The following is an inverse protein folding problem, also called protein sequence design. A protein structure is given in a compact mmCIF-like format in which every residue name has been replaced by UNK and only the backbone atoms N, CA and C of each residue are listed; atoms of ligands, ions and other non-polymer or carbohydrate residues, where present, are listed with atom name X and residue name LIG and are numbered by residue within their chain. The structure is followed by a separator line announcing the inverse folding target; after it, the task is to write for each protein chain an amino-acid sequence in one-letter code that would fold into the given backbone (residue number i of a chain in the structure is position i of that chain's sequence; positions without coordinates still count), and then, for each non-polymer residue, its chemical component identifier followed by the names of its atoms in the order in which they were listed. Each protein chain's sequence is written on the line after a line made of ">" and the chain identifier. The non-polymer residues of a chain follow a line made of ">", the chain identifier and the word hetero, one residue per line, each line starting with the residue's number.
data_IF_111683266815
#
_entry.id   IF_111683266815
#
_cell.length_a   1.000
_cell.length_b   1.000
_cell.length_c   1.000
_cell.angle_alpha   90.00
_cell.angle_beta   90.00
_cell.angle_gamma   90.00
#
_symmetry.space_group_name_H-M   'P 1'
#
loop_
_entity.id
_entity.type
_entity.pdbx_description
1 polymer ?
#
# COMPACT_ATOMS: atom_id res chain seq x y z
N UNK A 1 21.58 10.26 -8.19
CA UNK A 1 20.56 9.04 -8.71
C UNK A 1 21.62 8.48 -9.16
N UNK A 2 21.63 7.06 -8.58
CA UNK A 2 22.78 5.79 -8.94
C UNK A 2 21.82 5.37 -10.20
N UNK A 3 22.38 4.77 -11.87
CA UNK A 3 21.37 3.72 -12.59
C UNK A 3 20.82 3.07 -12.45
N UNK A 4 19.33 3.10 -12.37
CA UNK A 4 18.93 1.57 -12.28
C UNK A 4 19.35 0.15 -12.52
N UNK A 5 19.51 -0.56 -11.66
CA UNK A 5 19.90 -1.59 -12.19
C UNK A 5 19.10 -2.99 -12.75
N UNK A 6 19.25 -3.36 -14.02
CA UNK A 6 18.66 -3.44 -15.36
C UNK A 6 19.41 -5.29 -15.53
N UNK A 7 18.12 -5.57 -16.46
CA UNK A 7 18.86 -7.02 -16.62
C UNK A 7 19.81 -6.80 -17.69
N UNK A 8 20.77 -8.32 -17.97
CA UNK A 8 22.45 -7.90 -18.23
C UNK A 8 23.17 -7.08 -17.96
N UNK A 9 22.83 -6.42 -16.85
CA UNK A 9 24.25 -5.36 -16.35
C UNK A 9 24.97 -6.55 -15.52
N UNK A 10 26.04 -6.16 -14.96
CA UNK A 10 27.53 -6.71 -14.27
C UNK A 10 27.82 -5.49 -13.44
N UNK A 11 28.65 -6.16 -12.38
CA UNK A 11 29.54 -5.60 -11.33
C UNK A 11 28.95 -5.19 -10.18
N UNK A 12 29.44 -4.43 -9.44
CA UNK A 12 29.29 -4.74 -7.98
C UNK A 12 28.22 -3.87 -7.73
N UNK A 13 26.76 -3.27 -8.70
CA UNK A 13 25.73 -2.36 -8.13
C UNK A 13 25.00 -3.73 -8.36
N UNK A 14 24.58 -5.41 -9.64
CA UNK A 14 24.43 -6.23 -9.10
C UNK A 14 24.67 -7.38 -8.04
N UNK A 15 25.89 -7.29 -7.59
CA UNK A 15 26.66 -8.07 -6.38
C UNK A 15 25.68 -7.91 -5.44
N UNK A 16 25.71 -6.07 -5.24
CA UNK A 16 24.88 -5.47 -3.93
C UNK A 16 23.38 -6.34 -4.00
N UNK A 17 22.57 -6.16 -5.53
CA UNK A 17 21.34 -6.79 -5.12
C UNK A 17 21.48 -7.86 -4.68
N UNK A 18 22.22 -8.78 -5.32
CA UNK A 18 22.42 -10.35 -5.25
C UNK A 18 22.30 -10.23 -3.83
N UNK A 19 23.17 -9.44 -2.61
CA UNK A 19 23.27 -9.75 -1.64
C UNK A 19 21.72 -9.72 -0.75
N UNK A 20 21.62 -8.14 -1.20
CA UNK A 20 20.46 -7.89 -0.43
C UNK A 20 19.32 -8.83 -0.79
N UNK A 21 18.89 -9.40 -2.35
CA UNK A 21 17.77 -10.27 -2.34
C UNK A 21 17.97 -11.56 -1.70
N UNK A 22 19.38 -12.01 -1.34
CA UNK A 22 19.74 -13.11 -0.67
C UNK A 22 19.34 -12.74 1.30
N UNK A 23 19.42 -11.56 2.17
CA UNK A 23 18.95 -11.31 2.39
C UNK A 23 17.73 -11.30 3.22
N UNK A 24 16.95 -11.46 1.74
CA UNK A 24 15.42 -11.17 2.35
C UNK A 24 15.09 -12.62 1.85
N UNK A 25 15.76 -13.92 1.72
CA UNK A 25 15.09 -14.80 1.39
C UNK A 25 15.01 -15.11 -0.15
N UNK A 26 15.26 -14.35 -0.57
CA UNK A 26 15.65 -14.79 -2.46
C UNK A 26 16.60 -14.64 -3.04
N UNK A 27 17.23 -16.27 -2.76
CA UNK A 27 18.86 -16.51 -3.52
C UNK A 27 18.47 -16.37 -4.77
N UNK A 28 20.15 -16.42 -5.13
CA UNK A 28 20.42 -15.97 -6.52
C UNK A 28 20.96 -17.43 -6.60
N UNK A 29 21.40 -17.71 -8.31
CA UNK A 29 22.17 -18.69 -8.42
C UNK A 29 23.04 -18.49 -8.25
N UNK A 30 24.49 -19.43 -7.88
CA UNK A 30 25.63 -19.02 -7.29
C UNK A 30 26.57 -18.80 -8.43
N UNK A 31 26.22 -19.50 -9.58
CA UNK A 31 26.83 -18.41 -11.34
C UNK A 31 26.66 -17.31 -11.36
N UNK A 32 25.41 -16.83 -11.44
CA UNK A 32 25.05 -15.22 -11.35
C UNK A 32 25.45 -14.32 -10.41
N UNK A 33 25.56 -15.13 -9.26
CA UNK A 33 26.05 -14.67 -8.17
C UNK A 33 27.41 -14.33 -8.20
N UNK A 34 28.35 -15.56 -8.79
CA UNK A 34 29.91 -15.35 -8.43
C UNK A 34 30.26 -14.49 -9.78
N UNK A 35 29.44 -14.02 -10.75
CA UNK A 35 30.04 -13.15 -11.67
C UNK A 35 29.33 -11.99 -11.72
N UNK A 36 28.52 -11.93 -10.75
CA UNK A 36 27.66 -10.47 -10.46
C UNK A 36 27.03 -10.02 -11.71
N UNK A 37 26.54 -11.05 -12.59
CA UNK A 37 25.41 -10.57 -13.76
C UNK A 37 24.02 -11.06 -12.87
N UNK A 38 23.36 -9.78 -14.02
CA UNK A 38 21.84 -9.84 -13.91
C UNK A 38 21.33 -10.69 -14.86
N UNK A 39 21.18 -12.34 -14.56
CA UNK A 39 20.77 -12.74 -15.63
C UNK A 39 19.50 -13.12 -15.15
N UNK A 40 17.96 -14.61 -15.94
CA UNK A 40 17.41 -14.56 -15.53
C UNK A 40 16.96 -15.47 -14.04
N UNK A 41 17.84 -15.83 -13.53
CA UNK A 41 16.92 -16.41 -11.87
C UNK A 41 17.62 -14.99 -11.30
N UNK A 42 18.58 -13.77 -11.40
CA UNK A 42 18.61 -12.44 -10.87
C UNK A 42 16.60 -12.07 -11.06
N UNK A 43 16.20 -12.00 -12.24
CA UNK A 43 14.99 -11.65 -12.71
C UNK A 43 13.98 -12.94 -11.83
N UNK A 44 14.28 -13.81 -12.01
CA UNK A 44 12.95 -14.43 -11.28
C UNK A 44 13.02 -13.85 -9.40
N UNK A 45 14.22 -13.92 -8.95
CA UNK A 45 14.21 -13.63 -7.64
C UNK A 45 13.84 -12.10 -7.23
N UNK A 46 13.80 -11.47 -8.20
CA UNK A 46 13.44 -10.22 -8.18
C UNK A 46 11.60 -9.80 -8.15
N UNK A 47 11.87 -10.38 -9.49
CA UNK A 47 9.99 -10.58 -9.55
C UNK A 47 9.19 -11.33 -7.95
N UNK A 48 9.99 -12.47 -7.53
CA UNK A 48 9.26 -12.76 -6.10
C UNK A 48 9.61 -12.10 -5.13
N UNK A 49 10.29 -11.07 -5.13
CA UNK A 49 10.30 -9.99 -4.25
C UNK A 49 9.24 -9.17 -4.08
N UNK A 50 9.59 -8.73 -5.35
CA UNK A 50 8.15 -7.38 -5.98
C UNK A 50 7.04 -7.67 -5.70
N UNK A 51 6.59 -9.10 -6.26
CA UNK A 51 4.93 -10.23 -5.78
C UNK A 51 5.29 -9.88 -3.99
N UNK A 52 5.91 -10.53 -3.71
CA UNK A 52 6.45 -10.41 -1.85
C UNK A 52 5.75 -9.43 -1.05
N UNK A 53 6.57 -8.15 -2.00
CA UNK A 53 6.11 -7.03 -1.38
C UNK A 53 5.20 -6.17 -1.74
N UNK A 54 4.27 -6.95 -2.44
CA UNK A 54 2.98 -5.87 -3.40
C UNK A 54 3.55 -5.15 -4.25
N UNK A 55 4.73 -4.61 -5.13
CA UNK A 55 5.07 -3.56 -5.77
C UNK A 55 4.61 -4.34 -7.13
N UNK A 56 5.10 -3.07 -7.99
CA UNK A 56 4.94 -3.38 -9.92
C UNK A 56 6.01 -4.85 -10.00
N UNK A 57 5.31 -5.96 -10.49
CA UNK A 57 6.04 -6.64 -11.24
C UNK A 57 6.99 -6.91 -12.13
N UNK A 58 7.80 -5.96 -12.39
CA UNK A 58 8.23 -5.68 -13.96
C UNK A 58 9.85 -5.94 -13.72
N UNK A 59 10.40 -6.79 -13.08
CA UNK A 59 11.52 -7.62 -13.39
C UNK A 59 12.89 -6.56 -13.17
N UNK A 60 12.73 -5.69 -13.06
CA UNK A 60 13.58 -4.42 -12.66
C UNK A 60 14.05 -3.47 -11.52
N UNK A 61 14.99 -2.90 -10.88
CA UNK A 61 15.33 -2.20 -9.86
C UNK A 61 14.95 -0.88 -9.93
N UNK A 62 13.80 -0.35 -9.82
CA UNK A 62 13.28 0.95 -9.43
C UNK A 62 13.33 1.88 -8.65
N UNK A 63 13.55 3.12 -8.29
CA UNK A 63 13.62 3.67 -7.04
C UNK A 63 12.61 2.83 -5.80
N UNK A 64 11.34 2.74 -6.35
CA UNK A 64 10.72 2.15 -5.64
C UNK A 64 10.87 0.89 -4.71
N UNK A 65 11.31 -0.30 -5.89
CA UNK A 65 12.15 -1.63 -5.57
C UNK A 65 13.36 -1.39 -4.49
N UNK A 66 14.25 -1.00 -4.84
CA UNK A 66 15.41 0.05 -4.60
C UNK A 66 15.19 0.12 -2.93
N UNK A 67 14.14 1.13 -2.59
CA UNK A 67 13.71 1.30 -1.09
C UNK A 67 13.44 0.29 -0.66
N UNK A 68 12.53 -0.52 -1.15
CA UNK A 68 12.02 -1.39 -0.62
C UNK A 68 12.62 -3.01 -0.04
N UNK A 69 13.98 -3.11 -1.18
CA UNK A 69 15.32 -3.74 -0.56
C UNK A 69 15.98 -3.51 0.60
N UNK A 70 15.94 -2.20 0.53
CA UNK A 70 16.69 -1.08 1.92
C UNK A 70 15.79 -1.61 3.30
N UNK A 71 14.54 -1.29 2.85
CA UNK A 71 13.48 -1.40 3.87
C UNK A 71 13.48 -2.87 4.53
N UNK A 72 13.58 -3.90 3.84
CA UNK A 72 13.66 -5.06 3.83
C UNK A 72 14.69 -6.01 4.96
N UNK A 73 15.67 -5.15 4.43
CA UNK A 73 17.06 -6.03 5.21
C UNK A 73 17.14 -5.67 6.59
N UNK A 74 16.71 -4.70 7.32
CA UNK A 74 16.18 -4.21 8.66
C UNK A 74 15.28 -5.06 9.17
N UNK A 75 16.07 -5.87 10.58
CA UNK A 75 15.05 -6.44 11.43
C UNK A 75 14.64 -5.84 12.96
N UNK A 76 13.72 -5.97 13.33
CA UNK A 76 13.57 -5.17 14.83
C UNK A 76 14.37 -5.82 15.56
N UNK A 77 15.03 -4.60 16.32
CA UNK A 77 16.48 -4.61 17.53
C UNK A 77 17.65 -4.79 16.66
N UNK A 78 17.80 -4.59 15.45
CA UNK A 78 19.12 -4.19 14.87
C UNK A 78 19.33 -3.18 14.66
N UNK A 79 18.57 -2.29 15.06
CA UNK A 79 18.90 -0.93 15.43
C UNK A 79 17.61 -0.08 16.44
N UNK A 80 18.32 1.06 17.09
CA UNK A 80 17.18 2.09 17.95
C UNK A 80 16.15 2.63 17.07
N UNK A 81 14.82 2.45 17.30
CA UNK A 81 14.54 3.12 16.84
C UNK A 81 13.16 4.43 17.33
N UNK A 82 12.95 5.50 17.03
CA UNK A 82 12.96 6.94 17.85
C UNK A 82 12.13 7.55 16.82
N UNK A 83 11.52 8.63 17.34
CA UNK A 83 11.00 9.90 16.90
C UNK A 83 12.15 10.17 15.98
N UNK A 84 12.24 11.20 14.82
CA UNK A 84 13.26 11.70 14.75
C UNK A 84 13.05 12.48 13.07
N UNK A 85 13.34 13.51 12.26
CA UNK A 85 13.91 13.34 11.21
C UNK A 85 15.03 13.17 10.22
N UNK A 86 14.72 12.54 9.35
CA UNK A 86 13.67 12.15 8.60
C UNK A 86 12.98 10.66 9.08
N UNK A 87 11.64 10.29 9.20
CA UNK A 87 11.01 9.37 10.02
C UNK A 87 12.15 7.82 9.62
N UNK A 88 12.10 7.43 10.62
CA UNK A 88 12.54 5.65 9.93
C UNK A 88 11.87 5.21 9.75
N UNK A 89 12.11 4.24 8.62
CA UNK A 89 11.39 3.12 7.41
C UNK A 89 11.78 2.35 7.73
N UNK A 90 11.28 0.97 7.79
CA UNK A 90 11.48 -0.49 7.45
C UNK A 90 10.36 -1.45 7.86
N UNK A 91 11.09 -2.75 8.11
CA UNK A 91 10.01 -3.75 8.22
C UNK A 91 10.16 -4.11 9.67
N UNK A 92 11.16 -3.00 10.38
CA UNK A 92 11.55 -3.36 11.97
C UNK A 92 10.70 -2.19 12.11
N UNK A 93 10.19 -1.08 11.60
CA UNK A 93 9.02 -0.38 12.13
C UNK A 93 7.88 -0.94 11.92
N UNK A 94 7.39 -2.02 10.93
CA UNK A 94 5.81 -2.17 10.52
C UNK A 94 5.96 -3.38 11.48
N UNK A 95 6.72 -4.22 12.00
CA UNK A 95 6.52 -5.47 12.82
C UNK A 95 6.95 -4.47 14.70
N UNK A 96 7.10 -3.65 14.53
CA UNK A 96 7.15 -2.50 15.96
C UNK A 96 5.66 -2.14 16.14
N UNK A 97 5.41 -1.78 15.32
CA UNK A 97 3.78 -0.83 15.06
C UNK A 97 2.95 -2.35 15.01
N UNK A 98 2.61 -3.81 14.61
CA UNK A 98 2.27 -4.83 14.73
C UNK A 98 2.12 -5.07 15.85
N UNK A 99 3.03 -5.21 16.37
CA UNK A 99 3.74 -5.51 18.10
C UNK A 99 2.45 -4.88 19.33
N UNK A 100 2.73 -3.50 18.71
CA UNK A 100 2.32 -2.69 20.07
C UNK A 100 0.89 -2.84 19.59
N UNK A 101 0.24 -2.60 18.19
CA UNK A 101 -1.17 -2.81 18.12
C UNK A 101 -1.72 -4.08 18.49
N UNK A 102 -0.85 -5.21 18.43
CA UNK A 102 -1.43 -6.30 18.63
C UNK A 102 -1.60 -6.67 20.25
N UNK A 103 -0.65 -6.26 20.80
CA UNK A 103 -0.94 -5.70 22.40
C UNK A 103 -1.76 -4.79 22.65
N UNK A 104 -2.53 -4.15 22.25
CA UNK A 104 -3.48 -3.13 22.67
C UNK A 104 -3.26 -1.76 22.41
N UNK A 105 -1.89 -1.20 22.64
CA UNK A 105 -1.24 0.33 22.48
C UNK A 105 -1.39 0.97 20.20
N UNK A 106 -1.68 2.18 20.83
CA UNK A 106 -2.35 2.31 19.11
C UNK A 106 -1.24 3.00 18.37
N UNK A 107 -0.25 2.56 17.68
CA UNK A 107 0.89 2.60 16.74
C UNK A 107 0.25 3.17 15.48
N UNK A 108 -1.19 3.49 15.27
CA UNK A 108 -1.36 4.17 14.04
C UNK A 108 -1.51 3.19 13.24
N UNK A 109 -1.58 3.21 12.15
CA UNK A 109 -1.36 2.60 11.00
C UNK A 109 -0.10 2.00 10.82
N UNK A 110 -0.43 0.66 10.15
CA UNK A 110 1.29 0.05 9.81
C UNK A 110 1.78 -0.41 8.78
N UNK A 111 2.38 0.78 8.92
CA UNK A 111 3.19 0.96 7.48
C UNK A 111 4.37 1.17 7.38
N UNK A 112 5.03 0.81 7.85
CA UNK A 112 6.34 0.95 8.59
C UNK A 112 7.33 1.91 8.18
N UNK A 113 6.29 3.51 9.00
CA UNK A 113 6.94 4.54 9.37
C UNK A 113 7.09 5.30 10.66
N UNK A 114 7.36 5.46 11.48
CA UNK A 114 7.80 5.57 12.56
C UNK A 114 7.68 7.33 13.01
N UNK A 115 6.07 7.42 13.35
CA UNK A 115 5.43 8.34 13.15
C UNK A 115 5.15 8.58 14.98
N UNK A 116 4.71 9.99 14.83
CA UNK A 116 4.35 10.21 15.98
C UNK A 116 3.23 9.32 17.33
N UNK A 117 2.40 8.57 16.22
CA UNK A 117 1.32 7.56 17.18
C UNK A 117 2.11 6.38 17.51
N UNK A 118 3.25 6.07 16.53
CA UNK A 118 4.28 5.06 17.22
C UNK A 118 4.92 5.30 17.86
N UNK A 119 5.26 6.49 18.12
CA UNK A 119 6.33 7.00 19.35
C UNK A 119 5.21 7.13 20.82
N UNK A 120 4.14 7.71 20.40
CA UNK A 120 3.22 7.37 21.55
C UNK A 120 2.51 6.03 22.10
N UNK A 121 2.36 4.98 21.33
CA UNK A 121 2.06 4.04 21.65
C UNK A 121 3.45 3.01 22.51
N UNK A 122 4.70 3.24 21.62
CA UNK A 122 5.89 3.30 22.69
C UNK A 122 6.00 3.54 23.63
N UNK A 123 5.88 4.43 23.96
CA UNK A 123 5.90 5.16 25.73
C UNK A 123 4.53 4.70 26.30
N UNK A 124 3.09 4.69 25.88
CA UNK A 124 2.41 4.01 26.51
C UNK A 124 2.77 2.68 27.01
N UNK A 125 3.16 1.52 26.34
CA UNK A 125 3.73 0.31 26.10
C UNK A 125 5.04 0.66 27.11
N UNK A 126 5.82 1.26 26.98
CA UNK A 126 7.06 0.99 28.51
C UNK A 126 6.74 1.58 29.88
N UNK A 127 5.50 2.67 29.39
CA UNK A 127 4.81 2.77 31.00
C UNK A 127 3.75 1.58 31.40
N UNK A 128 3.30 0.63 30.92
CA UNK A 128 2.97 -0.48 31.08
C UNK A 128 3.46 -1.85 31.62
N UNK A 129 4.43 -1.95 31.08
CA UNK A 129 5.34 -2.65 31.59
C UNK A 129 6.33 -2.46 32.44
N UNK A 130 6.45 -1.48 32.74
CA UNK A 130 7.80 -0.81 33.93
C UNK A 130 9.17 -0.48 33.13
N UNK A 131 9.24 -0.59 32.36
CA UNK A 131 10.01 -0.07 31.50
C UNK A 131 10.48 1.54 31.34
N UNK A 132 11.96 2.13 31.41
CA UNK A 132 12.05 3.29 31.44
C UNK A 132 10.99 4.31 30.26
N UNK A 133 10.23 5.28 30.29
CA UNK A 133 9.93 5.74 29.36
C UNK A 133 10.24 7.28 28.43
N UNK A 134 11.48 6.53 27.72
CA UNK A 134 12.51 7.19 26.59
C UNK A 134 11.85 7.55 25.40
N UNK A 135 10.61 6.52 24.84
CA UNK A 135 10.62 6.83 23.51
C UNK A 135 11.45 5.80 22.18
N UNK A 136 11.85 5.38 22.82
CA UNK A 136 13.25 4.88 21.81
C UNK A 136 12.69 2.93 22.21
N UNK A 137 12.67 2.54 21.11
CA UNK A 137 12.39 0.61 20.66
C UNK A 137 14.05 0.49 21.34
N UNK A 138 14.70 0.02 22.04
CA UNK A 138 16.21 -0.16 22.36
C UNK A 138 15.85 -2.00 22.86
N UNK A 139 17.23 -2.43 23.03
CA UNK A 139 16.60 -3.63 23.21
C UNK A 139 16.24 -4.17 24.63
N UNK A 140 15.99 -3.53 25.30
CA UNK A 140 15.15 -3.74 26.28
C UNK A 140 13.25 -4.01 26.32
N UNK A 141 13.29 -2.78 25.29
CA UNK A 141 11.56 -2.59 24.69
C UNK A 141 10.99 -3.76 23.95
N UNK A 142 12.53 -4.11 23.08
CA UNK A 142 12.60 -5.20 22.30
C UNK A 142 12.16 -6.58 22.72
N UNK A 143 12.84 -6.94 24.22
CA UNK A 143 12.78 -8.09 24.92
C UNK A 143 11.45 -8.13 25.32
N UNK A 144 10.78 -7.06 26.04
CA UNK A 144 9.65 -6.92 26.62
C UNK A 144 8.50 -7.16 25.66
N UNK A 145 8.61 -6.85 24.51
CA UNK A 145 7.64 -7.01 23.26
C UNK A 145 7.89 -8.45 22.82
N UNK A 146 9.08 -9.14 22.90
CA UNK A 146 9.22 -10.29 22.22
C UNK A 146 8.33 -11.10 23.17
N UNK A 147 8.23 -11.19 25.05
CA UNK A 147 7.99 -11.90 26.06
C UNK A 147 6.68 -11.77 26.25
N UNK A 148 5.40 -11.00 25.59
CA UNK A 148 4.68 -10.66 25.60
C UNK A 148 3.55 -11.37 24.52
N UNK A 149 4.45 -10.76 23.21
CA UNK A 149 3.52 -11.55 21.96
C UNK A 149 3.25 -12.85 22.19
N UNK A 150 3.62 -14.17 22.91
CA UNK A 150 3.38 -15.54 22.98
C UNK A 150 1.68 -15.25 23.70
N UNK A 151 1.57 -14.51 24.36
CA UNK A 151 0.04 -14.08 24.81
C UNK A 151 -0.75 -13.27 23.91
N UNK A 152 -0.14 -13.44 22.52
CA UNK A 152 -1.25 -12.14 21.66
C UNK A 152 -1.62 -12.56 20.67
N UNK A 153 -0.61 -14.37 20.32
CA UNK A 153 -1.11 -14.44 18.42
C UNK A 153 -2.54 -14.41 18.35
N UNK A 154 -2.39 -14.66 17.58
CA UNK A 154 -4.26 -13.95 16.59
C UNK A 154 -4.87 -13.06 17.33
N UNK A 155 -4.37 -11.68 17.64
CA UNK A 155 -5.61 -10.52 17.98
C UNK A 155 -5.70 -9.78 16.43
N UNK A 156 -6.69 -9.43 16.22
CA UNK A 156 -6.50 -8.55 15.71
C UNK A 156 -5.68 -6.76 15.85
N UNK A 157 -5.20 -6.40 14.89
CA UNK A 157 -4.50 -5.19 15.60
C UNK A 157 -5.60 -3.97 15.66
N UNK A 158 -5.15 -2.52 17.26
CA UNK A 158 -5.86 -1.92 17.34
C UNK A 158 -5.70 -0.97 16.43
N UNK A 159 -4.98 -0.63 14.99
CA UNK A 159 -5.35 0.12 14.01
C UNK A 159 -6.38 -0.21 13.06
N UNK A 160 -6.57 -1.65 12.87
CA UNK A 160 -7.43 -2.00 12.15
C UNK A 160 -9.14 -1.36 12.61
N UNK A 161 -8.83 -2.31 14.18
CA UNK A 161 -10.39 -1.73 14.66
C UNK A 161 -10.58 -0.83 14.61
N UNK A 162 -9.65 0.56 15.26
CA UNK A 162 -10.13 2.03 15.17
C UNK A 162 -10.23 2.37 12.76
N UNK A 163 -9.97 1.75 12.32
CA UNK A 163 -10.52 2.34 10.75
C UNK A 163 -11.59 1.87 10.76
N UNK A 164 -12.39 0.32 10.99
CA UNK A 164 -13.97 -0.05 11.35
C UNK A 164 -14.59 1.14 11.81
N UNK A 165 -14.10 1.26 13.07
CA UNK A 165 -14.99 2.26 14.11
C UNK A 165 -15.09 3.36 13.22
N UNK A 166 -13.81 4.05 12.62
CA UNK A 166 -13.97 5.50 11.94
C UNK A 166 -14.89 5.39 10.37
N UNK A 167 -14.62 4.00 9.91
CA UNK A 167 -15.81 3.68 9.01
C UNK A 167 -17.43 3.81 9.28
N UNK A 168 -17.64 3.10 10.14
CA UNK A 168 -18.82 3.15 10.57
C UNK A 168 -19.38 4.68 10.92
N UNK A 169 -18.88 5.49 12.09
CA UNK A 169 -19.11 7.32 12.30
C UNK A 169 -19.17 8.26 11.07
N UNK A 170 -18.92 7.52 9.75
CA UNK A 170 -18.74 8.22 8.36
C UNK A 170 -20.38 8.45 8.17
N UNK A 171 -20.20 9.98 8.06
CA UNK A 171 -22.00 10.22 7.05
C UNK A 171 -22.01 9.14 5.91
N UNK A 172 -22.80 8.82 5.47
CA UNK A 172 -23.34 7.94 4.32
C UNK A 172 -23.57 8.89 3.26
N UNK A 173 -24.15 10.06 3.25
CA UNK A 173 -24.11 11.03 2.35
C UNK A 173 -22.72 11.42 1.61
N UNK A 174 -22.79 11.11 0.34
CA UNK A 174 -21.52 12.17 -1.01
C UNK A 174 -21.51 13.15 -0.81
N UNK A 175 -22.89 13.88 -0.47
CA UNK A 175 -22.63 15.68 -0.71
C UNK A 175 -21.74 16.02 0.50
N UNK A 176 -21.03 17.04 0.34
CA UNK A 176 -19.93 17.80 1.21
C UNK A 176 -19.04 16.40 1.44
N UNK A 177 -18.90 15.64 0.91
CA UNK A 177 -17.42 14.82 0.89
C UNK A 177 -16.09 15.10 0.39
N UNK A 178 -15.25 15.34 0.66
CA UNK A 178 -13.82 15.22 0.47
C UNK A 178 -13.35 14.69 -0.42
N UNK A 179 -12.99 14.56 -1.57
CA UNK A 179 -12.61 13.14 -2.37
C UNK A 179 -11.39 13.37 -3.06
N UNK A 180 -10.31 12.90 -2.89
CA UNK A 180 -9.03 12.91 -3.82
C UNK A 180 -8.85 11.92 -5.47
N UNK A 181 -9.25 12.30 -5.98
CA UNK A 181 -8.93 11.68 -7.40
C UNK A 181 -7.24 11.81 -8.24
N UNK A 182 -6.33 10.82 -8.19
CA UNK A 182 -5.02 10.84 -8.47
C UNK A 182 -4.94 10.31 -9.95
N UNK A 183 -4.49 11.42 -10.91
CA UNK A 183 -3.86 10.15 -11.92
C UNK A 183 -2.79 10.40 -12.21
N UNK A 184 -2.25 8.80 -13.28
CA UNK A 184 -0.98 8.89 -13.30
C UNK A 184 -0.93 8.40 -15.32
N UNK A 185 -0.24 8.94 -16.02
CA UNK A 185 -0.30 8.64 -17.16
C UNK A 185 -1.51 9.12 -17.86
N UNK A 186 -1.74 8.74 -18.55
CA UNK A 186 -2.75 9.71 -20.12
C UNK A 186 -4.20 9.45 -19.69
N UNK A 187 -4.89 9.37 -18.38
CA UNK A 187 -5.85 9.14 -17.87
C UNK A 187 -7.14 10.37 -17.65
N UNK A 188 -6.43 11.87 -18.18
CA UNK A 188 -7.05 13.04 -17.71
C UNK A 188 -8.37 12.79 -18.39
N UNK A 189 -9.04 12.53 -19.53
CA UNK A 189 -10.62 12.33 -20.33
C UNK A 189 -11.10 11.56 -19.21
N UNK A 190 -10.82 10.39 -18.58
CA UNK A 190 -11.62 9.63 -17.54
C UNK A 190 -11.74 10.14 -16.18
N UNK A 191 -10.39 11.27 -15.69
CA UNK A 191 -10.75 11.92 -14.69
C UNK A 191 -11.63 12.71 -14.46
N UNK A 192 -11.48 13.68 -15.43
CA UNK A 192 -12.42 14.76 -15.58
C UNK A 192 -13.67 14.56 -16.04
N UNK A 193 -14.38 13.09 -16.32
CA UNK A 193 -15.78 12.98 -16.47
C UNK A 193 -16.05 12.36 -14.98
N UNK A 194 -15.22 11.57 -14.60
CA UNK A 194 -15.56 11.05 -12.63
C UNK A 194 -15.70 12.22 -12.31
N UNK A 195 -14.54 13.03 -12.30
CA UNK A 195 -14.84 14.51 -11.31
C UNK A 195 -15.89 15.27 -11.45
N UNK A 196 -16.90 15.28 -12.74
CA UNK A 196 -17.82 16.02 -13.27
C UNK A 196 -19.30 15.30 -12.69
N UNK A 197 -19.14 13.59 -12.53
CA UNK A 197 -20.02 13.02 -12.32
C UNK A 197 -20.55 13.37 -10.74
N UNK A 198 -19.20 13.07 -9.97
CA UNK A 198 -19.06 12.95 -8.69
C UNK A 198 -19.43 14.51 -8.01
N UNK A 199 -18.61 15.62 -8.56
CA UNK A 199 -19.68 17.11 -8.19
C UNK A 199 -20.77 17.20 -8.43
N UNK A 200 -21.57 16.34 -9.33
CA UNK A 200 -22.74 16.87 -9.49
C UNK A 200 -23.63 16.10 -8.76
N UNK A 201 -22.56 15.08 -8.11
CA UNK A 201 -23.80 14.32 -7.00
C UNK A 201 -23.45 14.85 -5.41
N UNK A 202 -22.51 16.18 -5.49
CA UNK A 202 -22.50 16.85 -4.30
C UNK A 202 -20.98 17.07 -3.45
N UNK A 203 -20.47 15.91 -4.05
CA UNK A 203 -18.93 15.84 -3.55
C UNK A 203 -18.16 16.86 -3.76
N UNK A 204 -16.81 17.59 -3.27
CA UNK A 204 -15.68 18.27 -3.50
C UNK A 204 -14.62 17.35 -3.57
N UNK A 205 -14.49 17.08 -5.11
CA UNK A 205 -13.58 16.50 -5.58
C UNK A 205 -12.00 17.50 -5.87
N UNK A 206 -10.94 17.07 -5.45
CA UNK A 206 -9.70 17.53 -5.62
C UNK A 206 -8.86 16.75 -6.97
N UNK A 207 -8.95 16.97 -8.11
CA UNK A 207 -8.09 16.11 -8.72
C UNK A 207 -5.98 16.67 -8.44
N UNK A 208 -5.85 15.25 -8.68
CA UNK A 208 -4.46 15.42 -8.49
C UNK A 208 -3.74 14.87 -9.60
N UNK A 209 -2.83 15.84 -10.54
CA UNK A 209 -1.94 15.56 -11.60
C UNK A 209 -0.30 15.66 -11.13
N UNK A 210 -0.20 14.74 -10.57
CA UNK A 210 1.23 14.50 -10.13
C UNK A 210 2.06 13.23 -10.58
N UNK A 211 3.51 13.23 -11.15
CA UNK A 211 3.64 11.86 -11.41
C UNK A 211 3.85 11.11 -10.16
N UNK A 212 4.70 11.86 -9.28
CA UNK A 212 5.06 11.20 -7.94
C UNK A 212 3.81 10.94 -6.85
N UNK A 213 3.80 9.41 -6.49
CA UNK A 213 2.69 8.99 -5.69
C UNK A 213 3.00 9.55 -3.94
N UNK A 214 4.59 9.96 -3.85
CA UNK A 214 4.17 10.83 -2.87
C UNK A 214 3.70 11.62 -2.32
N UNK A 215 3.86 12.85 -3.90
CA UNK A 215 3.86 14.26 -3.41
C UNK A 215 1.76 13.81 -3.76
N UNK A 216 1.69 12.97 -4.49
CA UNK A 216 0.21 12.83 -4.31
C UNK A 216 -0.70 12.61 -3.05
N UNK A 217 -0.15 11.51 -2.35
CA UNK A 217 -0.48 11.13 -0.92
C UNK A 217 -0.46 12.17 -0.10
N UNK A 218 0.36 13.04 0.03
CA UNK A 218 0.63 14.27 1.01
C UNK A 218 -0.61 15.48 0.68
N UNK A 219 -0.80 15.68 -0.51
CA UNK A 219 -1.85 16.43 -0.43
C UNK A 219 -2.91 15.73 -0.78
N UNK A 220 -3.43 14.66 -0.90
CA UNK A 220 -4.76 14.25 -0.20
C UNK A 220 -4.54 13.86 0.99
N UNK A 221 -3.44 13.68 1.88
CA UNK A 221 -3.73 13.77 3.45
C UNK A 221 -3.98 15.23 4.15
N UNK A 222 -3.36 16.58 3.45
CA UNK A 222 -3.48 18.02 3.65
C UNK A 222 -4.94 18.36 3.12
N UNK A 223 -5.73 17.83 2.54
CA UNK A 223 -7.00 18.47 1.44
C UNK A 223 -7.63 17.53 2.52
N UNK A 224 -7.29 16.72 3.37
CA UNK A 224 -8.54 15.67 4.52
C UNK A 224 -8.98 14.85 3.86
N UNK A 225 -8.77 14.50 2.42
CA UNK A 225 -9.89 13.49 2.01
C UNK A 225 -10.39 12.76 2.41
N UNK A 226 -11.60 12.35 2.54
CA UNK A 226 -12.79 10.84 2.81
C UNK A 226 -11.90 9.65 2.20
N UNK A 227 -11.71 10.05 1.06
CA UNK A 227 -10.65 8.32 0.40
C UNK A 227 -10.00 9.15 -0.79
N UNK A 228 -9.00 8.48 -0.79
CA UNK A 228 -8.22 8.61 -2.21
C UNK A 228 -8.54 7.33 -3.44
N UNK A 229 -9.12 7.68 -4.24
CA UNK A 229 -8.50 6.82 -6.19
C UNK A 229 -7.75 7.41 -6.62
N UNK A 230 -6.49 6.55 -6.80
CA UNK A 230 -5.37 6.69 -8.39
C UNK A 230 -6.07 5.97 -9.30
N UNK A 231 -5.84 6.56 -10.36
CA UNK A 231 -6.01 5.76 -11.85
C UNK A 231 -4.97 6.08 -12.55
N UNK A 232 -4.15 4.90 -13.15
CA UNK A 232 -3.05 4.31 -13.89
C UNK A 232 -3.79 3.20 -15.20
N UNK A 233 -3.25 4.03 -16.51
CA UNK A 233 -2.85 3.28 -17.75
C UNK A 233 -2.27 2.62 -17.72
N UNK A 234 -2.33 1.25 -18.06
CA UNK A 234 -0.89 0.33 -18.32
C UNK A 234 -1.31 -0.10 -19.57
N UNK A 235 -0.29 -1.16 -20.41
CA UNK A 235 -0.35 -1.64 -21.15
C UNK A 235 0.33 -3.23 -21.11
N UNK A 236 -1.09 -3.83 -20.07
CA UNK A 236 -1.20 -5.06 -20.00
C UNK A 236 -2.64 -5.55 -20.13
N UNK A 237 -3.02 -7.20 -20.05
CA UNK A 237 -3.99 -7.91 -20.54
C UNK A 237 -5.21 -7.62 -19.43
N UNK A 238 -5.28 -7.18 -18.24
CA UNK A 238 -6.00 -7.00 -17.11
C UNK A 238 -5.74 -5.94 -16.70
N UNK A 239 -7.01 -5.43 -15.94
CA UNK A 239 -7.47 -4.29 -14.92
C UNK A 239 -7.09 -5.03 -13.24
N UNK A 240 -6.52 -4.15 -12.69
CA UNK A 240 -6.47 -4.75 -10.92
C UNK A 240 -7.07 -3.21 -10.00
N UNK A 241 -7.55 -3.75 -9.12
CA UNK A 241 -8.22 -1.94 -8.07
C UNK A 241 -7.02 -2.71 -7.13
N UNK A 242 -6.22 -2.01 -6.27
CA UNK A 242 -5.21 -2.27 -5.26
C UNK A 242 -5.31 -1.29 -4.63
N UNK A 243 -5.45 -2.16 -3.29
CA UNK A 243 -5.41 -1.42 -1.94
C UNK A 243 -3.94 -1.78 -0.97
N UNK A 244 -4.16 -0.91 0.27
CA UNK A 244 -3.21 -1.36 1.13
C UNK A 244 -3.26 -2.29 1.51
N UNK A 245 -1.88 -3.67 1.75
CA UNK A 245 -1.74 -4.10 2.42
C UNK A 245 -0.31 -4.89 2.59
N UNK A 246 -0.11 -4.78 3.89
CA UNK A 246 1.16 -5.62 4.81
C UNK A 246 0.88 -6.94 5.29
N UNK A 247 2.08 -7.60 6.11
CA UNK A 247 1.98 -8.82 6.53
C UNK A 247 1.36 -8.22 8.15
N UNK A 248 0.49 -9.03 8.41
CA UNK A 248 -0.90 -8.89 9.24
C UNK A 248 -1.23 -7.61 9.47
N UNK A 249 -1.42 -6.71 8.17
CA UNK A 249 -2.07 -5.37 8.34
C UNK A 249 -2.53 -5.74 6.97
N UNK A 250 -4.14 -5.31 6.90
CA UNK A 250 -4.99 -4.64 5.58
C UNK A 250 -5.17 -3.34 5.71
N UNK A 251 -5.28 -2.24 5.16
CA UNK A 251 -6.38 -1.44 5.15
C UNK A 251 -8.00 -1.93 4.56
N UNK A 252 -9.13 -1.95 6.08
CA UNK A 252 -10.00 -2.77 5.65
C UNK A 252 -11.39 -1.56 4.39
N UNK A 253 -10.85 -0.25 4.50
CA UNK A 253 -11.52 0.62 3.69
C UNK A 253 -11.06 0.89 2.82
N UNK A 254 -9.96 0.51 2.62
CA UNK A 254 -9.16 0.49 1.31
C UNK A 254 -10.10 -0.83 0.43
N UNK A 255 -9.60 -1.79 1.18
CA UNK A 255 -9.99 -3.53 0.76
C UNK A 255 -11.73 -3.36 0.08
N UNK A 256 -12.67 -2.35 0.63
CA UNK A 256 -14.09 -2.53 0.80
C UNK A 256 -14.25 -1.66 -0.52
N UNK A 257 -13.34 -0.41 -0.87
CA UNK A 257 -13.27 0.26 -1.98
C UNK A 257 -12.58 0.15 -3.16
N UNK A 258 -12.00 -0.92 -2.94
CA UNK A 258 -11.19 -1.45 -4.26
C UNK A 258 -12.17 -2.57 -4.77
N UNK A 259 -12.83 -3.03 -4.10
CA UNK A 259 -13.95 -4.27 -4.33
C UNK A 259 -14.87 -3.77 -4.95
N UNK A 260 -15.32 -2.66 -4.90
CA UNK A 260 -16.57 -2.16 -5.22
C UNK A 260 -15.93 -1.39 -6.74
N UNK A 261 -14.67 -0.71 -6.79
CA UNK A 261 -14.17 -0.75 -8.02
C UNK A 261 -14.34 -1.97 -8.66
N UNK A 262 -13.49 -2.68 -8.42
CA UNK A 262 -13.12 -4.12 -9.20
C UNK A 262 -14.57 -4.34 -9.97
N UNK A 263 -15.88 -4.91 -9.08
CA UNK A 263 -17.14 -4.86 -9.48
C UNK A 263 -17.49 -4.35 -10.51
N UNK A 264 -17.47 -3.12 -10.29
CA UNK A 264 -17.99 -2.06 -11.22
C UNK A 264 -17.11 -1.83 -12.87
N UNK A 265 -15.83 -2.57 -12.51
CA UNK A 265 -15.05 -2.76 -13.71
C UNK A 265 -14.99 -3.29 -14.61
N UNK A 266 -15.62 -4.64 -13.66
CA UNK A 266 -15.65 -5.86 -14.38
C UNK A 266 -17.62 -5.34 -15.33
N UNK A 267 -18.35 -5.30 -14.68
CA UNK A 267 -19.73 -5.10 -15.46
C UNK A 267 -19.13 -3.86 -16.79
N UNK A 268 -18.49 -3.19 -16.64
CA UNK A 268 -18.39 -1.72 -17.53
C UNK A 268 -17.59 -1.85 -18.64
N UNK A 269 -16.29 -3.26 -18.29
CA UNK A 269 -15.52 -3.74 -19.47
C UNK A 269 -15.72 -5.06 -19.48
N UNK A 270 -16.99 -6.02 -19.53
CA UNK A 270 -17.33 -7.25 -20.32
C UNK A 270 -17.91 -7.03 -21.36
N UNK A 271 -18.08 -6.19 -22.64
CA UNK A 271 -18.26 -6.33 -23.86
C UNK A 271 -17.00 -6.35 -24.33
N UNK A 272 -15.38 -5.68 -23.33
CA UNK A 272 -14.04 -5.55 -24.29
C UNK A 272 -13.50 -7.07 -24.31
N UNK A 273 -14.05 -8.20 -23.79
CA UNK A 273 -13.62 -8.96 -23.63
C UNK A 273 -12.34 -9.52 -23.01
N UNK A 274 -12.21 -8.16 -21.56
CA UNK A 274 -11.03 -8.10 -20.47
C UNK A 274 -11.12 -9.05 -19.72
N UNK A 275 -10.11 -9.56 -19.24
CA UNK A 275 -10.13 -10.36 -18.02
C UNK A 275 -10.44 -9.66 -16.72
N UNK A 276 -11.49 -10.82 -16.09
CA UNK A 276 -11.97 -9.54 -14.79
C UNK A 276 -11.13 -8.96 -13.87
N UNK A 277 -11.55 -7.89 -13.10
CA UNK A 277 -10.24 -7.28 -12.49
C UNK A 277 -10.75 -7.48 -10.77
N UNK A 278 -8.96 -8.10 -11.02
CA UNK A 278 -8.74 -8.87 -9.21
C UNK A 278 -8.60 -7.46 -8.10
N UNK A 279 -8.91 -7.96 -6.86
CA UNK A 279 -8.31 -6.51 -5.75
C UNK A 279 -6.93 -7.53 -5.14
N UNK A 280 -6.35 -6.72 -5.19
CA UNK A 280 -5.03 -7.13 -5.06
C UNK A 280 -4.09 -6.09 -3.71
N UNK A 281 -3.81 -6.29 -2.91
CA UNK A 281 -2.89 -5.51 -1.66
C UNK A 281 -1.43 -5.45 -2.00
N UNK A 282 -1.25 -4.07 -1.89
CA UNK A 282 -0.12 -3.15 -2.78
C UNK A 282 0.37 -2.42 -1.45
N UNK A 283 1.93 -2.41 -1.65
CA UNK A 283 2.49 -1.57 -0.70
C UNK A 283 3.23 -0.20 -1.83
N UNK A 284 2.63 -0.04 -2.86
CA UNK A 284 3.31 1.20 -3.20
C UNK A 284 3.01 2.64 -2.31
N UNK A 285 3.95 3.52 -3.05
CA UNK A 285 3.90 4.68 -1.85
C UNK A 285 2.47 5.47 -2.11
N UNK A 286 1.94 5.52 -2.84
CA UNK A 286 0.68 6.39 -2.52
C UNK A 286 -0.34 5.66 -1.41
N UNK A 287 -0.74 3.96 -1.58
CA UNK A 287 -1.48 3.51 -0.97
C UNK A 287 -0.95 3.75 0.47
N UNK A 288 0.52 3.53 0.68
CA UNK A 288 1.31 3.53 2.07
C UNK A 288 1.00 4.70 2.83
N UNK A 289 1.37 5.76 2.16
CA UNK A 289 1.24 6.69 2.61
C UNK A 289 -0.26 8.09 2.65
N UNK A 290 -0.83 7.53 2.17
CA UNK A 290 -2.33 8.45 2.64
C UNK A 290 -2.91 7.72 3.92
N UNK A 291 -3.59 8.67 4.62
CA UNK A 291 -4.25 8.54 5.61
C UNK A 291 -5.51 7.92 6.08
N UNK A 292 -6.52 7.98 4.43
CA UNK A 292 -7.70 7.48 4.24
C UNK A 292 -7.40 6.56 3.64
N UNK A 293 -8.54 5.48 3.43
CA UNK A 293 -9.02 4.67 2.59
C UNK A 293 -8.41 5.20 1.43
N UNK A 294 -7.77 4.17 0.65
CA UNK A 294 -6.81 4.72 -0.54
C UNK A 294 -7.05 3.57 -1.54
N UNK A 295 -7.19 3.62 -3.00
CA UNK A 295 -7.33 2.32 -4.08
C UNK A 295 -6.47 3.21 -5.41
N UNK A 296 -5.61 2.37 -5.88
CA UNK A 296 -4.85 2.58 -6.96
C UNK A 296 -5.52 1.38 -8.33
N UNK A 297 -6.63 2.29 -9.25
CA UNK A 297 -7.10 1.31 -9.93
C UNK A 297 -5.63 1.93 -11.49
N UNK A 298 -5.39 0.57 -11.69
CA UNK A 298 -4.76 -0.10 -13.09
C UNK A 298 -5.45 -0.48 -13.89
N UNK A 299 -5.40 0.06 -14.94
CA UNK A 299 -6.97 -0.04 -16.27
C UNK A 299 -5.75 -0.43 -17.50
N UNK A 300 -6.46 -1.67 -18.12
CA UNK A 300 -5.77 -1.94 -19.55
C UNK A 300 -6.69 -3.03 -19.70
N UNK A 301 -6.54 -2.74 -21.51
CA UNK A 301 -5.48 -1.93 -22.00
C UNK A 301 -6.25 -0.67 -22.62
N UNK A 302 -5.14 0.06 -23.10
CA UNK A 302 -5.49 1.49 -23.14
C UNK A 302 -6.14 2.14 -24.00
N UNK A 303 -6.73 1.14 -25.67
CA UNK A 303 -7.62 0.93 -26.37
C UNK A 303 -8.87 0.99 -25.92
N UNK A 304 -9.09 -0.20 -24.80
CA UNK A 304 -10.45 -0.71 -24.25
C UNK A 304 -10.93 0.62 -23.09
N UNK A 305 -9.69 1.01 -22.64
CA UNK A 305 -10.30 2.68 -21.35
C UNK A 305 -10.33 3.49 -22.41
N UNK A 306 -10.05 3.69 -23.29
CA UNK A 306 -9.85 5.25 -24.16
C UNK A 306 -11.33 5.11 -24.32
N UNK A 307 -12.01 3.71 -25.17
CA UNK A 307 -13.58 3.39 -25.83
C UNK A 307 -14.37 3.45 -24.50
N UNK A 308 -14.27 2.64 -23.78
CA UNK A 308 -15.34 3.01 -22.30
C UNK A 308 -15.37 4.28 -21.28
N UNK A 309 -14.42 4.75 -21.67
CA UNK A 309 -14.09 5.92 -20.49
C UNK A 309 -15.43 6.18 -19.82
N UNK A 310 -16.81 6.50 -20.27
CA UNK A 310 -17.69 6.76 -19.75
C UNK A 310 -18.09 6.29 -19.19
N UNK A 311 -18.24 4.38 -19.51
CA UNK A 311 -19.02 4.08 -19.15
C UNK A 311 -17.90 3.18 -17.41
N UNK A 312 -16.28 3.56 -17.78
CA UNK A 312 -15.63 3.17 -16.49
C UNK A 312 -15.68 4.37 -15.57
N UNK A 313 -16.15 5.70 -16.11
CA UNK A 313 -15.86 6.77 -14.93
C UNK A 313 -17.72 6.71 -14.22
N UNK A 314 -18.53 6.42 -15.12
CA UNK A 314 -20.34 5.92 -14.58
C UNK A 314 -20.26 5.45 -13.25
N UNK A 315 -19.12 3.56 -13.73
CA UNK A 315 -18.84 2.26 -12.74
C UNK A 315 -18.19 2.92 -11.54
N UNK A 316 -17.09 3.65 -11.80
CA UNK A 316 -16.22 4.05 -10.61
C UNK A 316 -17.61 4.82 -10.11
N UNK A 317 -17.60 6.05 -10.12
CA UNK A 317 -18.75 6.84 -9.24
C UNK A 317 -19.97 6.25 -8.70
N UNK A 318 -20.24 5.45 -9.19
CA UNK A 318 -21.53 4.50 -8.59
C UNK A 318 -20.44 3.57 -7.41
N UNK A 319 -19.31 2.87 -7.67
CA UNK A 319 -18.80 2.21 -6.56
C UNK A 319 -18.50 3.16 -5.88
N UNK A 320 -18.02 4.19 -5.54
CA UNK A 320 -17.35 5.35 -4.46
C UNK A 320 -19.09 5.57 -3.67
N UNK A 321 -20.09 5.92 -4.80
CA UNK A 321 -21.42 6.33 -3.88
C UNK A 321 -21.46 5.20 -3.10
N UNK A 322 -22.12 4.12 -3.56
CA UNK A 322 -21.97 2.73 -2.92
C UNK A 322 -20.77 2.84 -1.69
N UNK A 323 -19.97 2.44 -2.02
CA UNK A 323 -18.80 2.68 -1.00
C UNK A 323 -18.96 3.50 0.29
N UNK A 324 -19.65 4.66 -0.09
CA UNK A 324 -19.59 6.22 0.89
C UNK A 324 -21.02 5.82 1.45
N UNK A 325 -21.95 5.22 1.24
CA UNK A 325 -23.54 4.67 1.53
C UNK A 325 -23.28 3.83 2.79
N UNK A 326 -22.16 2.66 2.61
CA UNK A 326 -21.86 2.00 3.71
C UNK A 326 -20.23 1.58 3.48
N UNK A 327 -19.38 2.33 3.60
CA UNK A 327 -18.09 1.67 3.93
C UNK A 327 -17.50 0.39 4.85
N UNK A 328 -18.38 0.62 5.92
CA UNK A 328 -18.27 -0.54 6.30
C UNK A 328 -18.58 -2.27 6.05
N UNK A 329 -19.89 -2.22 5.07
CA UNK A 329 -20.27 -3.44 5.09
C UNK A 329 -19.38 -4.23 4.23
N UNK A 330 -19.50 -5.48 4.39
CA UNK A 330 -18.53 -6.41 4.45
C UNK A 330 -18.65 -7.06 2.65
N UNK A 331 -17.97 -6.76 1.78
CA UNK A 331 -17.87 -7.43 0.63
C UNK A 331 -18.09 -8.70 0.14
N UNK A 332 -18.55 -9.75 -0.35
CA UNK A 332 -18.66 -11.06 -0.29
C UNK A 332 -17.05 -11.38 -0.83
N UNK A 333 -16.71 -11.78 0.57
CA UNK A 333 -15.37 -12.30 0.46
C UNK A 333 -15.29 -13.76 -0.38
N UNK A 334 -14.60 -13.38 -1.85
CA UNK A 334 -13.46 -14.60 -2.62
C UNK A 334 -12.54 -15.58 -2.00
N UNK A 335 -12.73 -17.11 -1.94
CA UNK A 335 -12.09 -17.99 -1.09
C UNK A 335 -10.96 -17.27 -0.99
N UNK A 336 -10.30 -17.39 0.14
CA UNK A 336 -8.81 -17.04 0.12
C UNK A 336 -8.26 -18.08 -0.49
N UNK A 337 -7.58 -17.65 -1.87
CA UNK A 337 -6.64 -18.60 -2.47
C UNK A 337 -5.19 -18.66 -1.39
N UNK A 338 -4.92 -19.97 -0.73
CA UNK A 338 -3.85 -19.50 0.09
C UNK A 338 -2.87 -20.22 -1.28
N UNK A 339 -1.60 -19.25 -1.70
CA UNK A 339 -0.56 -19.03 -2.19
C UNK A 339 0.48 -20.44 -1.70
#
# INVERSE_FOLDING_TARGET
>A
MSEPVRPDDRGAPVRDLHRRLLAVGHPVDAVEESDGHFGPDTTRALLAFQAERGLDEHGTVDETTQAALVEAGVRLGDRHLYLHAPMFRGDDVADLQLRLGSLGFDAGRIDGIFGPDTAGALSDFQRNVGLAVDGIAGSETVLGLRQLLGRAVGRTPVAQVRELDRLRQRSPDLHGQRLAIGQFGNSGALISALARILRARGAHVLVLDHPDETTQATTANDFEAAMYLGLRIENHSYSQSNYFATDGFLSEGGYRLAHHCATGLDHALRSADVPATGCVGRRVPVLRRTRMPAVLCTLAPPSVVVLATAEIADALATAITRWVADPAAEPDRPPIVEA
#
